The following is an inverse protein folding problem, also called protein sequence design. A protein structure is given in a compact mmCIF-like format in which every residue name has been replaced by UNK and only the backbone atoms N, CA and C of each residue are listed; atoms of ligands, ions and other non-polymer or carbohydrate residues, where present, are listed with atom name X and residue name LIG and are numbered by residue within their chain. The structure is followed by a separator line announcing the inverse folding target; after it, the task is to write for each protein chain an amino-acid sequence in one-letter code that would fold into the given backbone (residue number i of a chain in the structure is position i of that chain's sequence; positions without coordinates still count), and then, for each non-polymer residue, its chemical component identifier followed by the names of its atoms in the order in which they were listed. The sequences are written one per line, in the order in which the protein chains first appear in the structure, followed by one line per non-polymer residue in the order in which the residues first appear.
data_IF_159409259012
#
_entry.id   IF_159409259012
#
_cell.length_a   1.000
_cell.length_b   1.000
_cell.length_c   1.000
_cell.angle_alpha   90.00
_cell.angle_beta   90.00
_cell.angle_gamma   90.00
#
_symmetry.space_group_name_H-M   'P 1'
#
loop_
_entity.id
_entity.type
_entity.pdbx_description
1 polymer ?
#
# COMPACT_ATOMS: atom_id res chain seq x y z
N UNK A 1 11.70 -32.32 46.68
CA UNK A 1 11.33 -30.92 46.44
C UNK A 1 11.71 -30.83 45.05
N UNK A 2 10.40 -30.65 43.97
CA UNK A 2 10.69 -30.40 42.49
C UNK A 2 11.01 -28.75 42.37
N UNK A 3 12.09 -28.87 41.84
CA UNK A 3 12.22 -27.33 41.37
C UNK A 3 11.22 -26.87 39.74
N UNK A 4 10.64 -25.64 39.68
CA UNK A 4 9.78 -25.43 38.61
C UNK A 4 10.92 -24.94 37.72
N UNK A 5 10.32 -25.58 36.96
CA UNK A 5 11.37 -25.00 35.23
C UNK A 5 10.75 -23.86 34.95
N UNK A 6 11.91 -23.01 35.24
CA UNK A 6 12.34 -21.65 34.21
C UNK A 6 11.83 -21.55 32.86
N UNK A 7 10.87 -20.92 32.58
CA UNK A 7 10.65 -20.69 31.18
C UNK A 7 11.80 -20.40 30.58
N UNK A 8 12.26 -20.60 29.82
CA UNK A 8 13.42 -19.19 29.13
C UNK A 8 12.81 -17.93 29.00
N UNK A 9 12.74 -16.87 29.46
CA UNK A 9 12.81 -15.34 28.74
C UNK A 9 14.50 -14.85 29.10
N UNK A 10 14.98 -14.33 27.92
CA UNK A 10 16.22 -14.10 28.17
C UNK A 10 16.24 -12.55 28.41
N UNK A 11 17.33 -12.30 29.75
CA UNK A 11 17.20 -10.91 30.54
C UNK A 11 18.19 -10.21 29.40
N UNK A 12 17.03 -9.36 28.75
CA UNK A 12 18.21 -8.27 28.22
C UNK A 12 17.59 -8.23 26.47
N UNK A 13 16.35 -8.80 26.76
CA UNK A 13 15.29 -8.16 25.44
C UNK A 13 14.45 -7.00 25.78
N UNK A 14 15.21 -5.91 25.47
CA UNK A 14 13.88 -4.82 25.76
C UNK A 14 12.92 -5.01 24.62
N UNK A 15 11.39 -4.45 25.17
CA UNK A 15 10.57 -5.24 24.84
C UNK A 15 10.24 -4.42 23.76
N UNK A 16 9.76 -4.98 22.36
CA UNK A 16 9.42 -3.94 21.29
C UNK A 16 8.47 -2.67 21.58
N UNK A 17 8.55 -1.78 20.43
CA UNK A 17 7.19 -0.72 20.80
C UNK A 17 5.41 -1.24 20.75
N UNK A 18 4.83 -0.97 21.94
CA UNK A 18 3.89 -1.75 21.82
C UNK A 18 2.59 -1.96 21.15
N UNK A 19 3.10 -0.39 20.29
CA UNK A 19 2.13 -0.54 18.43
C UNK A 19 2.47 -1.57 17.79
N UNK A 20 3.34 -2.22 17.38
CA UNK A 20 3.78 -3.76 16.38
C UNK A 20 3.05 -4.82 17.79
N UNK A 21 3.08 -4.89 18.78
CA UNK A 21 2.45 -6.03 19.21
C UNK A 21 0.86 -5.97 19.34
N UNK A 22 0.38 -4.59 19.19
CA UNK A 22 -1.00 -4.45 18.75
C UNK A 22 -1.45 -4.39 17.57
N UNK A 23 -0.48 -4.25 16.37
CA UNK A 23 -0.71 -4.47 15.12
C UNK A 23 -0.86 -6.27 14.78
N UNK A 24 0.17 -6.84 15.17
CA UNK A 24 -0.32 -8.10 15.84
C UNK A 24 -1.58 -8.60 16.15
N UNK A 25 -1.90 -7.91 17.36
CA UNK A 25 -3.36 -8.15 18.00
C UNK A 25 -4.57 -8.70 16.99
N UNK A 26 -4.27 -6.79 16.33
CA UNK A 26 -5.40 -6.53 15.20
C UNK A 26 -5.10 -7.22 14.11
N UNK A 27 -4.34 -7.74 13.76
CA UNK A 27 -4.04 -8.81 13.05
C UNK A 27 -4.73 -9.75 13.08
N UNK A 28 -4.67 -10.89 14.36
CA UNK A 28 -5.21 -12.10 15.11
C UNK A 28 -6.92 -11.68 15.02
N UNK A 29 -7.09 -10.52 14.84
CA UNK A 29 -8.73 -10.17 15.43
C UNK A 29 -9.23 -10.25 14.13
N UNK A 30 -8.84 -9.39 12.86
CA UNK A 30 -9.07 -9.24 11.97
C UNK A 30 -9.32 -10.32 11.14
N UNK A 31 -9.63 -11.60 11.52
CA UNK A 31 -9.09 -12.82 10.68
C UNK A 31 -7.80 -13.31 9.96
N UNK A 32 -7.05 -13.03 10.79
CA UNK A 32 -5.28 -13.10 10.01
C UNK A 32 -5.10 -11.65 9.04
N UNK A 33 -3.96 -12.08 8.23
CA UNK A 33 -3.53 -11.64 7.23
C UNK A 33 -4.68 -10.88 6.32
N UNK A 34 -5.44 -12.02 5.55
CA UNK A 34 -5.94 -11.52 4.52
C UNK A 34 -7.59 -10.36 4.86
N UNK A 35 -7.94 -10.58 6.19
CA UNK A 35 -8.77 -9.40 6.56
C UNK A 35 -8.21 -8.39 7.19
N UNK A 36 -7.24 -8.45 7.97
CA UNK A 36 -6.21 -7.00 8.11
C UNK A 36 -5.83 -6.37 7.32
N UNK A 37 -5.05 -6.74 5.84
CA UNK A 37 -5.06 -6.21 4.69
C UNK A 37 -5.85 -5.42 4.04
N UNK A 38 -7.49 -5.88 4.59
CA UNK A 38 -8.18 -5.68 3.52
C UNK A 38 -8.81 -4.22 4.08
N UNK A 39 -8.69 -3.95 5.85
CA UNK A 39 -9.25 -3.03 6.53
C UNK A 39 -8.11 -2.16 6.70
N UNK A 40 -6.83 -2.45 6.61
CA UNK A 40 -5.72 -1.23 6.72
C UNK A 40 -5.61 -1.04 4.60
N UNK A 41 -6.34 -1.64 3.71
CA UNK A 41 -5.80 -1.59 2.58
C UNK A 41 -4.61 -1.46 1.92
N UNK A 42 -3.81 -2.46 3.02
CA UNK A 42 -2.73 -2.57 2.96
C UNK A 42 -1.87 -3.33 1.74
N UNK A 43 -1.29 -2.78 1.18
CA UNK A 43 -0.78 -3.07 -0.52
C UNK A 43 -1.50 -2.09 -1.58
N UNK A 44 -2.74 -1.09 -1.20
CA UNK A 44 -3.18 -0.46 -2.49
C UNK A 44 -2.14 0.76 -2.77
N UNK A 45 -1.52 0.96 -1.73
CA UNK A 45 -0.16 2.48 -2.53
C UNK A 45 0.66 1.51 -3.28
N UNK A 46 0.80 0.29 -3.45
CA UNK A 46 1.58 -0.03 -4.64
C UNK A 46 1.23 0.14 -6.03
N UNK A 47 -0.43 -0.66 -5.56
CA UNK A 47 -1.09 -0.54 -7.06
C UNK A 47 -1.28 1.08 -7.61
N UNK A 48 -1.58 1.89 -6.90
CA UNK A 48 -1.39 3.24 -7.08
C UNK A 48 -0.60 3.61 -7.87
N UNK A 49 1.06 3.30 -7.28
CA UNK A 49 2.19 3.82 -7.54
C UNK A 49 2.65 2.68 -9.25
N UNK A 50 1.68 1.60 -9.02
CA UNK A 50 1.92 0.98 -10.20
C UNK A 50 1.17 1.74 -11.53
N UNK A 51 -0.40 2.14 -11.11
CA UNK A 51 -1.01 2.52 -12.11
C UNK A 51 -0.22 3.58 -13.07
N UNK A 52 0.47 4.71 -11.61
CA UNK A 52 0.97 6.35 -12.37
C UNK A 52 2.43 5.73 -13.00
N UNK A 53 2.95 4.78 -12.38
CA UNK A 53 4.20 4.30 -13.68
C UNK A 53 3.92 3.74 -14.51
N UNK A 54 2.60 3.17 -14.90
CA UNK A 54 2.26 2.84 -16.25
C UNK A 54 2.26 3.94 -17.19
N UNK A 55 0.98 4.98 -16.45
CA UNK A 55 0.66 5.62 -17.30
C UNK A 55 1.56 6.83 -17.74
N UNK A 56 2.57 7.56 -16.50
CA UNK A 56 3.98 7.79 -17.20
C UNK A 56 4.69 6.93 -18.56
N UNK A 57 5.15 6.00 -18.31
CA UNK A 57 5.38 4.99 -19.43
C UNK A 57 4.64 5.38 -20.73
N UNK A 58 3.39 5.04 -21.04
CA UNK A 58 2.52 4.98 -21.98
C UNK A 58 2.64 6.19 -22.42
N UNK A 59 3.01 7.70 -21.45
CA UNK A 59 2.09 8.66 -22.70
C UNK A 59 3.10 9.60 -21.97
N UNK A 60 4.59 9.50 -21.39
CA UNK A 60 5.34 10.17 -21.09
C UNK A 60 4.86 11.38 -19.42
N UNK A 61 6.02 11.51 -19.16
CA UNK A 61 6.14 12.65 -17.79
C UNK A 61 5.84 13.62 -17.98
N UNK A 62 5.75 14.50 -18.59
CA UNK A 62 5.36 16.12 -19.66
C UNK A 62 4.28 16.15 -19.97
N UNK A 63 4.04 17.68 -20.01
CA UNK A 63 2.72 18.39 -21.05
C UNK A 63 3.41 18.79 -21.96
N UNK A 64 2.67 19.05 -23.01
CA UNK A 64 3.04 19.58 -24.03
C UNK A 64 2.97 21.02 -24.49
N UNK A 65 1.86 21.13 -23.61
CA UNK A 65 1.34 22.88 -23.44
C UNK A 65 1.71 23.55 -22.54
N UNK A 66 2.29 24.69 -22.74
CA UNK A 66 2.30 26.37 -22.25
C UNK A 66 1.51 26.62 -21.19
N UNK A 67 0.06 27.01 -21.39
CA UNK A 67 -0.62 27.33 -20.34
C UNK A 67 -0.91 26.50 -19.33
N UNK A 68 -1.76 27.11 -18.12
CA UNK A 68 -2.47 25.84 -17.17
C UNK A 68 -3.42 25.18 -17.68
N UNK A 69 -4.12 26.01 -18.08
CA UNK A 69 -5.66 25.56 -18.87
C UNK A 69 -5.48 23.91 -19.91
N UNK A 70 -4.49 24.33 -20.79
CA UNK A 70 -4.09 23.73 -21.97
C UNK A 70 -3.51 22.42 -21.21
N UNK A 71 -2.28 22.35 -19.98
CA UNK A 71 -1.83 21.28 -18.96
C UNK A 71 -2.85 20.30 -18.71
N UNK A 72 -3.70 20.71 -18.52
CA UNK A 72 -4.68 20.41 -17.26
C UNK A 72 -5.78 19.58 -18.24
N UNK A 73 -5.92 19.80 -19.53
CA UNK A 73 -6.87 19.15 -20.83
C UNK A 73 -5.93 18.20 -21.02
N UNK A 74 -4.82 18.72 -21.67
CA UNK A 74 -3.70 17.63 -22.22
C UNK A 74 -3.20 16.63 -20.98
N UNK A 75 -3.48 16.74 -19.91
CA UNK A 75 -3.37 15.53 -18.73
C UNK A 75 -5.01 14.80 -18.20
N UNK A 76 -6.30 15.68 -18.63
CA UNK A 76 -7.32 14.92 -18.55
C UNK A 76 -7.48 13.95 -19.71
N UNK A 77 -7.36 14.39 -21.27
CA UNK A 77 -6.87 13.29 -22.14
C UNK A 77 -6.38 12.40 -21.84
N UNK A 78 -5.66 12.46 -22.05
CA UNK A 78 -4.39 11.09 -21.61
C UNK A 78 -5.10 10.26 -20.64
N UNK A 79 -5.21 10.75 -19.19
CA UNK A 79 -6.49 10.14 -18.27
C UNK A 79 -7.26 9.15 -18.73
N UNK A 80 -8.39 9.95 -19.28
CA UNK A 80 -9.44 9.27 -20.03
C UNK A 80 -9.03 8.20 -21.09
N UNK A 81 -7.84 8.54 -21.84
CA UNK A 81 -7.01 7.51 -22.91
C UNK A 81 -6.64 6.20 -21.84
N UNK A 82 -6.29 6.59 -20.93
CA UNK A 82 -5.78 5.57 -19.60
C UNK A 82 -6.89 4.64 -19.37
N UNK A 83 -8.28 5.25 -18.75
CA UNK A 83 -9.34 4.28 -18.49
C UNK A 83 -9.85 3.57 -19.35
N UNK A 84 -10.25 4.18 -20.48
CA UNK A 84 -10.51 3.68 -21.90
C UNK A 84 -9.76 1.92 -21.92
N UNK A 85 -8.04 2.22 -21.81
CA UNK A 85 -6.81 1.22 -22.32
C UNK A 85 -7.41 0.00 -20.97
N UNK A 86 -7.52 0.75 -19.60
CA UNK A 86 -7.80 -0.46 -18.55
C UNK A 86 -9.01 -0.86 -18.60
N UNK A 87 -10.46 -0.43 -19.29
CA UNK A 87 -11.55 -0.88 -19.45
C UNK A 87 -11.45 -1.78 -20.44
N UNK A 88 -10.55 -1.85 -21.22
CA UNK A 88 -10.65 -2.75 -22.42
C UNK A 88 -10.19 -3.81 -22.36
N UNK A 89 -9.05 -3.74 -20.93
CA UNK A 89 -8.31 -4.52 -20.61
C UNK A 89 -9.04 -5.66 -19.72
N UNK A 90 -9.62 -5.22 -18.93
CA UNK A 90 -10.38 -6.16 -17.97
C UNK A 90 -11.56 -6.81 -18.19
#
# INVERSE_FOLDING_TARGET
RSRPSASGSSPGRRPGPPYRAECVRDRNRLGGYPGWAQVITYGMRWKVEGAFSTFKRGFGEGVRATSREGMFRELRMKENCYNMLIALAA
#
